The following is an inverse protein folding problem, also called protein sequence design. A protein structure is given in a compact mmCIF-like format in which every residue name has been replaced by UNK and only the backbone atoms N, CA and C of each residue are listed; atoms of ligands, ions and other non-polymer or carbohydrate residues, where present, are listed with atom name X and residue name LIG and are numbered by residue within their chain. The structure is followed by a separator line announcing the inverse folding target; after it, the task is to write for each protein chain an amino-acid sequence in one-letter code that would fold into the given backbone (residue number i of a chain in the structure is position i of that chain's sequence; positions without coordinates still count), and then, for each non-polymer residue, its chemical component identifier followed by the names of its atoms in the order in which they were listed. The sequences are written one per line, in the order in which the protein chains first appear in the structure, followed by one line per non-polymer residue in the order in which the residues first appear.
data_IF_402071312244
#
_entry.id   IF_402071312244
#
_cell.length_a   1.000
_cell.length_b   1.000
_cell.length_c   1.000
_cell.angle_alpha   90.00
_cell.angle_beta   90.00
_cell.angle_gamma   90.00
#
_symmetry.space_group_name_H-M   'P 1'
#
loop_
_entity.id
_entity.type
_entity.pdbx_description
1 polymer ?
#
# COMPACT_ATOMS: atom_id res chain seq x y z
N UNK A 1 3.22 12.72 -1.98
CA UNK A 1 4.65 13.40 -1.25
C UNK A 1 6.14 13.48 -1.55
N UNK A 2 6.94 12.34 -1.80
CA UNK A 2 7.66 12.02 -2.33
C UNK A 2 8.17 12.15 -4.19
N UNK A 3 7.44 12.10 -4.72
CA UNK A 3 7.66 12.61 -6.21
C UNK A 3 7.39 14.19 -6.32
N UNK A 4 6.31 14.80 -5.94
CA UNK A 4 6.70 16.32 -6.31
C UNK A 4 7.32 17.11 -5.47
N UNK A 5 8.08 16.24 -4.69
CA UNK A 5 9.00 17.20 -3.76
C UNK A 5 10.12 17.03 -4.69
N UNK A 6 10.58 16.04 -5.26
CA UNK A 6 11.71 15.56 -6.19
C UNK A 6 11.39 16.65 -7.22
N UNK A 7 10.62 16.76 -8.10
CA UNK A 7 10.77 17.55 -9.30
C UNK A 7 10.66 18.79 -9.26
N UNK A 8 10.05 19.64 -7.93
CA UNK A 8 9.87 20.68 -7.70
C UNK A 8 11.31 20.92 -7.01
N UNK A 9 12.14 20.10 -6.49
CA UNK A 9 13.13 20.35 -5.49
C UNK A 9 13.08 21.08 -4.18
N UNK A 10 12.11 20.55 -3.77
CA UNK A 10 11.48 20.33 -2.34
C UNK A 10 11.98 19.57 -1.27
N UNK A 11 11.97 19.53 -0.46
CA UNK A 11 11.99 18.69 0.75
C UNK A 11 10.53 17.85 1.09
N UNK A 12 10.38 16.81 0.86
CA UNK A 12 9.11 16.07 1.44
C UNK A 12 9.24 14.86 2.19
N UNK A 13 8.51 14.65 2.85
CA UNK A 13 8.55 13.84 4.41
C UNK A 13 6.60 12.82 3.78
N UNK A 14 6.84 11.23 3.57
CA UNK A 14 5.96 10.42 3.73
C UNK A 14 6.22 9.50 5.21
N UNK A 15 5.43 9.97 6.47
CA UNK A 15 5.35 9.67 7.60
C UNK A 15 4.98 8.31 7.77
N UNK A 16 4.99 7.41 9.21
CA UNK A 16 5.41 5.84 8.88
C UNK A 16 3.10 6.03 9.12
N UNK A 17 2.69 5.01 8.52
CA UNK A 17 1.44 5.00 8.49
C UNK A 17 0.82 4.92 9.96
N UNK A 18 -0.35 5.67 9.68
CA UNK A 18 -1.00 5.60 11.29
C UNK A 18 -0.22 6.70 11.95
N UNK A 19 0.72 7.67 11.49
CA UNK A 19 1.31 8.56 11.99
C UNK A 19 0.42 9.60 12.34
N UNK A 20 -0.14 10.06 11.47
CA UNK A 20 -0.71 11.37 11.14
C UNK A 20 -2.53 10.99 10.88
N UNK A 21 -2.85 11.98 12.13
CA UNK A 21 -4.72 11.11 11.75
C UNK A 21 -5.11 11.53 9.81
N UNK A 22 -5.91 10.64 9.43
CA UNK A 22 -6.30 10.82 8.25
C UNK A 22 -8.32 11.34 8.07
N UNK A 23 -8.61 11.60 9.85
CA UNK A 23 -9.53 11.43 9.93
C UNK A 23 -10.22 13.51 9.06
N UNK A 24 -11.11 13.58 8.31
CA UNK A 24 -10.87 14.66 7.44
C UNK A 24 -10.13 14.36 6.23
N UNK A 25 -9.64 13.76 6.00
CA UNK A 25 -9.01 13.69 4.21
C UNK A 25 -9.76 12.53 3.58
N UNK A 26 -10.16 12.97 2.23
CA UNK A 26 -10.49 12.22 0.99
C UNK A 26 -10.29 10.99 0.94
N UNK A 27 -10.12 10.02 1.32
CA UNK A 27 -9.88 8.42 1.09
C UNK A 27 -9.43 8.41 -0.54
N UNK A 28 -8.13 7.67 -0.72
CA UNK A 28 -8.30 7.49 -1.75
C UNK A 28 -8.22 6.10 -2.07
N UNK A 29 -6.93 5.49 -1.30
CA UNK A 29 -6.87 3.66 -0.82
C UNK A 29 -6.48 3.98 0.71
N UNK A 30 -7.22 4.02 1.09
CA UNK A 30 -7.13 3.40 2.90
C UNK A 30 -6.15 2.74 3.45
N UNK A 31 -5.56 1.74 2.83
CA UNK A 31 -4.79 1.61 3.89
C UNK A 31 -3.24 1.66 3.03
N UNK A 32 -3.17 2.86 2.39
CA UNK A 32 -1.87 3.33 1.94
C UNK A 32 -1.85 5.12 2.02
N UNK A 33 -3.31 5.68 2.62
CA UNK A 33 -3.12 6.96 2.22
C UNK A 33 -2.40 7.61 3.80
N UNK A 34 -1.65 8.59 3.56
CA UNK A 34 -0.57 9.26 4.57
C UNK A 34 -0.54 10.63 4.19
N UNK A 35 -0.77 11.15 5.36
CA UNK A 35 -0.77 12.71 4.98
C UNK A 35 1.11 13.20 5.63
N UNK A 36 1.45 13.89 4.79
CA UNK A 36 3.03 14.11 5.31
C UNK A 36 2.56 15.84 4.60
N UNK A 37 3.84 16.66 5.08
CA UNK A 37 4.38 18.21 4.74
C UNK A 37 5.17 17.66 3.75
N UNK A 38 5.16 19.22 2.74
CA UNK A 38 6.34 19.74 2.12
C UNK A 38 6.39 21.01 2.60
N UNK A 39 7.84 21.13 1.83
CA UNK A 39 8.78 22.79 2.75
C UNK A 39 9.80 22.59 1.61
N UNK A 40 10.52 23.91 2.39
CA UNK A 40 11.80 23.96 1.23
C UNK A 40 12.88 23.47 1.90
N UNK A 41 12.78 23.34 3.73
CA UNK A 41 13.71 23.05 4.16
C UNK A 41 13.10 21.60 4.86
N UNK A 42 14.37 20.96 5.30
CA UNK A 42 14.01 19.86 6.36
C UNK A 42 13.51 20.14 7.97
N UNK A 43 14.07 21.26 8.25
CA UNK A 43 13.76 22.20 9.55
C UNK A 43 12.17 22.40 9.42
N UNK A 44 11.37 22.77 8.37
CA UNK A 44 9.71 23.11 8.02
C UNK A 44 9.41 22.04 8.42
N UNK A 45 9.84 20.96 7.26
CA UNK A 45 8.75 19.85 7.26
C UNK A 45 9.10 19.08 8.26
N UNK A 46 9.93 19.15 9.49
CA UNK A 46 10.23 18.48 10.71
C UNK A 46 9.35 19.58 11.96
N UNK A 47 8.97 20.41 11.58
CA UNK A 47 8.29 21.59 13.01
C UNK A 47 6.78 21.00 12.36
N UNK A 48 6.32 21.02 10.92
CA UNK A 48 5.23 20.73 10.47
C UNK A 48 4.80 19.54 11.29
N UNK A 49 5.41 18.31 10.46
CA UNK A 49 5.32 17.16 11.41
C UNK A 49 4.78 17.18 12.52
N UNK A 50 5.94 17.75 13.62
CA UNK A 50 5.62 17.77 14.90
C UNK A 50 4.56 18.60 15.49
N UNK A 51 3.61 19.37 14.22
CA UNK A 51 2.41 19.82 15.00
C UNK A 51 1.16 18.51 14.34
N UNK A 52 1.40 18.19 13.50
CA UNK A 52 0.15 17.10 13.24
C UNK A 52 0.32 15.87 13.54
N UNK A 53 1.30 15.15 13.67
CA UNK A 53 1.51 13.90 14.18
C UNK A 53 0.64 13.62 16.00
N UNK A 54 0.20 13.04 15.92
CA UNK A 54 -0.12 12.38 17.25
C UNK A 54 -1.38 11.07 16.91
N UNK A 55 -1.83 10.67 18.21
CA UNK A 55 -3.11 9.83 18.25
C UNK A 55 -4.04 10.23 17.80
N UNK A 56 -5.13 10.18 17.40
CA UNK A 56 -6.54 10.70 17.39
C UNK A 56 -7.34 9.70 17.44
N UNK A 57 -8.31 10.01 18.20
CA UNK A 57 -9.51 8.96 18.45
C UNK A 57 -10.55 8.89 17.87
N UNK A 58 -10.54 10.08 16.97
CA UNK A 58 -11.45 9.91 15.57
C UNK A 58 -10.93 9.29 14.63
N UNK A 59 -9.74 8.88 14.14
CA UNK A 59 -9.27 7.63 13.86
C UNK A 59 -8.33 6.43 14.04
N UNK A 60 -9.53 5.40 13.80
CA UNK A 60 -9.29 4.06 14.57
C UNK A 60 -7.70 3.59 14.10
N UNK A 61 -6.86 4.07 12.84
CA UNK A 61 -5.98 3.82 12.69
C UNK A 61 -5.44 4.56 12.63
N UNK A 62 -5.01 5.68 13.79
CA UNK A 62 -4.21 6.20 14.19
C UNK A 62 -3.06 5.38 15.67
N UNK A 63 -1.77 5.39 15.06
CA UNK A 63 -0.85 5.48 16.32
C UNK A 63 -0.97 6.24 17.56
N UNK A 64 -1.07 4.76 18.50
CA UNK A 64 -0.92 5.82 19.85
C UNK A 64 0.78 5.44 20.34
N UNK A 65 1.08 5.65 19.48
CA UNK A 65 2.80 5.68 19.92
C UNK A 65 3.07 7.04 19.86
N UNK A 66 3.79 7.55 21.35
CA UNK A 66 3.96 8.97 21.11
C UNK A 66 4.77 9.63 20.30
N UNK A 67 4.80 10.59 19.86
CA UNK A 67 5.57 11.65 18.82
C UNK A 67 7.04 11.83 19.08
N UNK A 68 7.99 11.55 18.40
CA UNK A 68 8.97 11.93 18.46
C UNK A 68 9.49 13.46 18.80
N UNK A 69 10.60 14.05 19.40
CA UNK A 69 10.73 15.17 19.30
C UNK A 69 11.08 15.19 17.48
N UNK A 70 10.77 15.70 16.63
CA UNK A 70 11.04 15.61 15.36
C UNK A 70 12.09 17.01 14.81
N UNK A 71 11.63 18.33 16.38
CA UNK A 71 12.56 19.83 15.87
C UNK A 71 13.99 19.42 16.26
N UNK A 72 14.07 18.39 17.52
CA UNK A 72 15.69 18.54 17.48
C UNK A 72 16.16 17.54 17.06
N UNK A 73 15.74 16.72 16.27
CA UNK A 73 16.33 15.28 15.21
C UNK A 73 17.01 16.04 14.59
N UNK A 74 16.96 16.75 13.12
CA UNK A 74 18.08 17.06 12.58
C UNK A 74 19.23 18.01 13.43
N UNK A 75 20.22 17.11 13.43
CA UNK A 75 21.47 17.27 14.43
C UNK A 75 22.66 17.88 13.19
N UNK A 76 22.30 17.41 12.09
CA UNK A 76 23.38 17.24 11.03
C UNK A 76 24.70 16.15 10.83
N UNK A 77 24.60 15.40 11.87
CA UNK A 77 25.66 14.57 12.10
C UNK A 77 25.22 12.93 11.65
N UNK A 78 26.20 12.74 10.81
CA UNK A 78 25.60 11.11 9.75
C UNK A 78 26.96 10.23 10.46
N UNK A 79 27.32 10.38 11.10
CA UNK A 79 28.83 9.50 11.41
C UNK A 79 28.23 8.27 12.00
N UNK A 80 28.70 7.15 11.12
CA UNK A 80 28.29 5.98 11.63
C UNK A 80 27.25 5.46 11.47
N UNK A 81 25.99 5.90 11.13
CA UNK A 81 25.47 5.77 10.02
C UNK A 81 25.21 4.72 8.83
N UNK A 82 24.25 3.66 8.63
CA UNK A 82 24.08 2.81 7.75
C UNK A 82 23.11 2.96 6.14
N UNK A 83 23.63 3.54 5.58
CA UNK A 83 23.48 3.62 4.80
C UNK A 83 23.24 2.40 3.02
N UNK A 84 21.94 2.04 2.63
CA UNK A 84 21.78 1.19 1.67
C UNK A 84 21.09 1.96 0.70
N UNK A 85 21.97 1.27 -0.24
CA UNK A 85 21.82 1.52 -2.22
C UNK A 85 21.17 0.17 -2.49
N UNK A 86 19.90 0.30 -2.52
CA UNK A 86 19.51 -0.81 -3.40
C UNK A 86 20.01 -1.50 -4.61
N UNK A 87 20.22 -2.42 -4.94
CA UNK A 87 20.89 -2.76 -6.71
C UNK A 87 19.66 -2.67 -7.62
N UNK A 88 18.82 -2.94 -7.10
CA UNK A 88 17.49 -3.35 -8.07
C UNK A 88 16.92 -1.99 -8.35
N UNK A 89 16.92 -1.09 -7.57
CA UNK A 89 16.17 0.17 -7.76
C UNK A 89 17.32 1.35 -8.82
N UNK A 90 19.22 1.30 -8.49
CA UNK A 90 19.41 2.19 -9.15
C UNK A 90 20.22 1.66 -10.53
N UNK A 91 20.35 0.34 -10.76
CA UNK A 91 21.04 -0.09 -12.05
C UNK A 91 19.72 -0.59 -13.05
N UNK A 92 18.63 -0.03 -12.53
CA UNK A 92 17.60 -0.64 -13.77
C UNK A 92 18.01 0.41 -14.84
N UNK A 93 17.51 -0.13 -15.98
CA UNK A 93 17.42 0.48 -17.69
C UNK A 93 16.34 1.92 -17.43
N UNK A 94 15.58 1.58 -16.42
CA UNK A 94 15.05 2.74 -16.68
C UNK A 94 15.17 4.43 -15.51
N UNK A 95 16.13 4.28 -15.34
CA UNK A 95 16.46 5.47 -14.94
C UNK A 95 18.33 5.85 -15.83
N UNK A 96 17.90 6.78 -15.86
CA UNK A 96 18.51 7.85 -16.80
C UNK A 96 20.32 7.57 -15.84
N UNK A 97 21.07 8.16 -16.74
CA UNK A 97 22.39 7.70 -16.23
C UNK A 97 22.58 9.07 -15.61
N UNK A 98 22.00 10.21 -15.85
CA UNK A 98 22.28 11.84 -15.16
C UNK A 98 21.93 12.03 -13.14
N UNK A 99 20.85 10.55 -13.11
CA UNK A 99 20.09 10.65 -12.07
C UNK A 99 20.77 9.53 -11.38
N UNK A 100 21.18 8.72 -11.86
CA UNK A 100 22.39 7.65 -11.45
C UNK A 100 23.56 8.30 -10.96
N UNK A 101 24.08 9.09 -11.96
CA UNK A 101 25.42 9.68 -11.12
C UNK A 101 25.13 11.25 -10.59
N UNK A 102 24.10 11.53 -10.25
CA UNK A 102 23.16 12.51 -8.69
C UNK A 102 23.59 11.99 -7.56
N UNK A 103 22.64 10.67 -7.36
CA UNK A 103 22.17 9.96 -6.29
C UNK A 103 23.90 9.23 -6.08
N UNK A 104 24.90 8.95 -6.92
CA UNK A 104 26.10 8.18 -6.37
C UNK A 104 26.95 9.17 -5.82
N UNK A 105 26.69 10.67 -6.37
CA UNK A 105 27.01 11.94 -5.69
C UNK A 105 26.79 12.37 -4.71
N UNK A 106 25.72 12.32 -4.46
CA UNK A 106 24.95 12.40 -2.86
C UNK A 106 25.58 11.18 -1.74
N UNK A 107 25.63 10.09 -2.48
CA UNK A 107 26.32 9.12 -1.95
C UNK A 107 27.01 9.41 -1.63
N UNK A 108 28.21 9.87 -1.86
CA UNK A 108 29.73 10.07 -2.00
C UNK A 108 29.77 11.41 -0.88
N UNK A 109 29.42 12.10 -0.88
CA UNK A 109 28.87 13.57 0.38
C UNK A 109 28.83 12.92 1.69
N UNK A 110 28.15 12.17 1.37
CA UNK A 110 27.40 11.18 2.84
C UNK A 110 28.58 10.44 3.39
N UNK A 111 29.40 9.81 2.77
CA UNK A 111 30.67 8.64 3.09
C UNK A 111 31.37 9.31 3.16
N UNK A 112 32.02 10.93 3.06
CA UNK A 112 32.76 11.86 3.68
C UNK A 112 32.51 12.75 4.75
N UNK A 113 31.45 12.60 4.89
CA UNK A 113 30.49 13.16 6.55
C UNK A 113 30.97 11.84 6.95
N UNK A 114 31.10 10.83 7.24
CA UNK A 114 31.31 9.48 8.16
C UNK A 114 30.14 8.44 8.20
N UNK A 115 29.35 8.57 7.00
CA UNK A 115 28.44 7.36 7.24
C UNK A 115 28.74 6.32 6.19
N UNK A 116 28.41 5.22 7.14
CA UNK A 116 28.56 3.90 6.09
C UNK A 116 28.23 3.65 4.73
N UNK A 117 28.43 3.26 3.99
CA UNK A 117 27.54 3.10 2.25
C UNK A 117 27.66 1.61 2.18
N UNK A 118 27.09 0.87 2.03
CA UNK A 118 26.79 -0.34 1.36
C UNK A 118 25.61 -0.56 0.37
N UNK A 119 25.92 -1.30 -0.54
CA UNK A 119 25.25 -1.83 -2.15
C UNK A 119 24.48 -3.08 -1.43
N UNK A 120 23.39 -3.13 -1.07
CA UNK A 120 22.10 -4.14 -1.17
C UNK A 120 21.42 -5.01 -1.74
N UNK A 121 21.19 -6.25 -1.96
CA UNK A 121 19.65 -6.70 -3.23
C UNK A 121 18.81 -6.85 -1.97
N UNK A 122 17.60 -6.79 -3.06
CA UNK A 122 16.09 -6.95 -2.59
C UNK A 122 15.97 -6.92 -3.51
N UNK A 123 15.52 -8.39 -3.91
CA UNK A 123 15.09 -8.95 -4.69
C UNK A 123 13.97 -8.92 -5.59
N UNK A 124 12.63 -8.61 -4.65
CA UNK A 124 11.35 -8.51 -4.39
C UNK A 124 11.20 -7.13 -4.97
N UNK A 125 12.00 -5.91 -4.84
CA UNK A 125 12.06 -4.21 -5.01
C UNK A 125 12.06 -4.52 -6.82
N UNK A 126 12.92 -5.38 -7.76
CA UNK A 126 12.58 -5.55 -9.05
C UNK A 126 11.13 -5.41 -9.38
N UNK A 127 10.42 -6.62 -8.36
CA UNK A 127 9.22 -6.78 -9.11
C UNK A 127 8.20 -6.47 -8.56
N UNK A 128 8.16 -5.79 -7.46
CA UNK A 128 6.94 -4.96 -6.46
C UNK A 128 6.22 -3.74 -6.78
N UNK A 129 6.11 -3.65 -8.22
CA UNK A 129 5.24 -2.44 -9.01
C UNK A 129 5.50 -2.83 -10.76
N UNK A 130 6.15 -3.98 -11.06
CA UNK A 130 6.17 -3.89 -12.84
C UNK A 130 4.57 -5.40 -12.37
N UNK A 131 3.40 -4.28 -12.64
CA UNK A 131 2.42 -5.48 -13.12
C UNK A 131 3.34 -6.57 -14.56
N UNK A 132 3.99 -7.62 -14.33
CA UNK A 132 3.92 -8.22 -15.40
C UNK A 132 3.01 -9.21 -15.64
N UNK A 133 2.63 -8.85 -16.57
CA UNK A 133 1.50 -10.26 -17.39
C UNK A 133 2.37 -10.90 -17.21
N UNK A 134 1.75 -11.86 -16.52
CA UNK A 134 1.81 -13.86 -15.97
C UNK A 134 1.97 -13.69 -17.22
N UNK A 135 2.94 -14.88 -18.03
CA UNK A 135 3.31 -15.72 -19.10
C UNK A 135 2.23 -16.57 -19.19
N UNK A 136 1.00 -16.19 -19.88
CA UNK A 136 0.02 -16.66 -19.63
C UNK A 136 -1.34 -16.32 -19.89
N UNK A 137 -2.87 -16.72 -20.74
CA UNK A 137 -3.57 -15.67 -21.18
C UNK A 137 -4.17 -15.23 -19.76
N UNK A 138 -4.42 -14.15 -19.87
CA UNK A 138 -4.82 -12.94 -18.65
C UNK A 138 -6.72 -14.18 -18.20
N UNK A 139 -6.23 -14.31 -17.36
CA UNK A 139 -7.65 -14.76 -16.98
C UNK A 139 -8.68 -13.68 -17.06
N UNK A 140 -9.74 -13.80 -17.67
CA UNK A 140 -10.83 -12.63 -18.06
C UNK A 140 -11.11 -12.49 -16.84
N UNK A 141 -11.60 -11.17 -16.47
CA UNK A 141 -12.19 -10.78 -14.83
C UNK A 141 -13.44 -11.65 -14.79
N UNK A 142 -13.76 -12.60 -15.14
CA UNK A 142 -14.87 -13.55 -15.01
C UNK A 142 -13.93 -14.39 -14.25
N UNK A 143 -12.70 -14.76 -14.04
CA UNK A 143 -12.16 -15.79 -13.17
C UNK A 143 -11.18 -15.61 -11.70
N UNK A 144 -12.42 -14.93 -11.32
CA UNK A 144 -12.51 -14.58 -9.74
C UNK A 144 -11.87 -16.22 -9.15
N UNK A 145 -11.05 -16.75 -9.18
CA UNK A 145 -10.88 -18.34 -8.04
C UNK A 145 -10.54 -17.71 -6.95
N UNK A 146 -11.37 -18.08 -6.05
CA UNK A 146 -11.20 -17.65 -4.69
C UNK A 146 -10.33 -18.63 -4.37
N UNK A 147 -9.35 -18.12 -3.79
CA UNK A 147 -7.82 -19.16 -2.94
C UNK A 147 -8.36 -19.85 -1.79
N UNK A 148 -9.44 -20.56 -1.86
CA UNK A 148 -9.77 -21.45 -0.57
C UNK A 148 -11.34 -22.02 -1.26
N UNK A 149 -10.89 -23.51 -0.23
CA UNK A 149 -11.92 -24.60 -1.35
C UNK A 149 -12.99 -24.50 -0.72
N UNK A 150 -13.38 -23.62 0.06
CA UNK A 150 -14.96 -22.81 0.46
C UNK A 150 -15.95 -22.34 -0.65
N UNK A 151 -15.39 -21.50 -1.21
CA UNK A 151 -15.90 -20.88 -2.22
C UNK A 151 -16.72 -21.74 -3.86
N UNK A 152 -16.60 -22.40 -3.56
CA UNK A 152 -17.27 -23.66 -5.09
C UNK A 152 -18.65 -23.98 -4.88
N UNK A 153 -18.94 -23.85 -3.58
CA UNK A 153 -20.55 -23.72 -3.69
C UNK A 153 -21.07 -22.98 -3.86
N UNK A 154 -21.29 -21.80 -4.39
CA UNK A 154 -21.68 -20.43 -4.33
C UNK A 154 -21.88 -19.62 -5.63
N UNK A 155 -20.92 -19.97 -6.60
CA UNK A 155 -20.83 -19.53 -7.95
C UNK A 155 -22.19 -19.59 -8.92
N UNK A 156 -23.20 -18.93 -8.46
CA UNK A 156 -24.34 -18.01 -9.02
C UNK A 156 -23.49 -17.45 -10.52
N UNK A 157 -23.07 -17.69 -11.49
CA UNK A 157 -23.27 -16.99 -13.08
C UNK A 157 -24.08 -16.27 -13.25
N UNK A 158 -24.08 -15.02 -14.29
CA UNK A 158 -24.83 -14.41 -14.88
C UNK A 158 -25.26 -14.97 -16.20
N UNK A 159 -26.59 -15.79 -16.08
CA UNK A 159 -27.24 -15.88 -17.28
C UNK A 159 -28.24 -14.71 -17.88
N UNK A 160 -28.08 -14.14 -18.61
CA UNK A 160 -28.28 -13.05 -19.46
C UNK A 160 -29.81 -13.32 -19.81
N UNK A 161 -30.45 -12.21 -19.17
CA UNK A 161 -31.81 -11.93 -18.78
C UNK A 161 -32.75 -12.08 -20.21
N UNK A 162 -33.78 -13.08 -20.79
CA UNK A 162 -34.47 -13.33 -21.50
C UNK A 162 -35.65 -12.15 -21.01
N UNK A 163 -36.40 -11.03 -21.35
CA UNK A 163 -37.63 -11.31 -21.25
C UNK A 163 -38.72 -11.75 -21.43
N UNK A 164 -39.50 -12.11 -20.30
CA UNK A 164 -40.90 -12.92 -20.36
C UNK A 164 -40.62 -13.34 -18.81
N UNK A 165 -42.37 -12.54 -18.50
CA UNK A 165 -42.61 -13.13 -16.91
C UNK A 165 -42.73 -15.08 -16.89
N UNK A 166 -42.16 -15.79 -15.87
CA UNK A 166 -42.29 -16.81 -15.66
C UNK A 166 -41.35 -17.21 -14.10
N UNK A 167 -42.83 -17.49 -13.36
CA UNK A 167 -41.84 -18.28 -11.83
C UNK A 167 -41.28 -19.35 -12.12
N UNK A 168 -40.05 -19.53 -11.57
CA UNK A 168 -39.32 -20.56 -11.78
C UNK A 168 -38.96 -21.21 -9.96
N UNK A 169 -39.46 -22.30 -9.88
CA UNK A 169 -39.61 -23.03 -8.44
C UNK A 169 -37.66 -23.62 -8.65
N UNK A 170 -37.20 -23.58 -7.56
CA UNK A 170 -35.85 -24.20 -7.90
C UNK A 170 -35.95 -25.35 -7.04
N UNK A 171 -35.51 -26.53 -7.70
CA UNK A 171 -35.13 -27.82 -7.39
C UNK A 171 -34.11 -28.15 -6.34
N UNK A 172 -33.44 -28.19 -5.32
CA UNK A 172 -32.23 -28.62 -4.67
C UNK A 172 -32.01 -30.16 -4.43
N UNK A 173 -31.00 -30.42 -6.00
CA UNK A 173 -30.28 -31.45 -5.71
C UNK A 173 -29.07 -31.40 -6.44
N UNK A 174 -27.99 -31.13 -5.59
CA UNK A 174 -27.28 -32.22 -5.06
C UNK A 174 -25.86 -31.43 -4.68
N UNK A 175 -25.86 -31.21 -3.05
CA UNK A 175 -24.37 -31.13 -2.58
C UNK A 175 -24.15 -32.47 -1.47
N UNK A 176 -23.25 -32.81 -1.28
CA UNK A 176 -23.38 -34.22 -0.73
C UNK A 176 -22.67 -33.87 1.00
N UNK A 177 -22.80 -32.31 1.28
CA UNK A 177 -22.15 -31.94 2.53
C UNK A 177 -22.85 -31.06 3.25
N UNK A 178 -24.21 -30.35 2.90
CA UNK A 178 -25.52 -30.03 3.46
C UNK A 178 -25.77 -30.48 4.56
N UNK A 179 -25.58 -30.41 5.65
CA UNK A 179 -26.45 -31.44 6.93
C UNK A 179 -27.18 -30.18 7.44
N UNK A 180 -28.42 -30.18 6.82
CA UNK A 180 -29.91 -29.34 7.39
C UNK A 180 -30.30 -28.22 6.43
N UNK A 181 -31.39 -28.19 5.72
CA UNK A 181 -32.02 -27.25 5.45
C UNK A 181 -33.11 -26.63 5.73
N UNK A 182 -32.81 -25.26 6.66
CA UNK A 182 -33.68 -24.57 7.01
C UNK A 182 -34.28 -23.81 5.69
N UNK A 183 -35.86 -23.49 5.67
CA UNK A 183 -36.43 -22.38 4.85
C UNK A 183 -36.24 -21.26 5.33
N UNK A 184 -35.46 -20.32 3.97
CA UNK A 184 -35.52 -19.10 4.01
C UNK A 184 -36.62 -18.50 3.75
N UNK A 185 -37.61 -17.98 4.29
CA UNK A 185 -38.83 -17.14 3.92
C UNK A 185 -38.18 -15.44 4.25
N UNK A 186 -37.93 -14.97 3.05
CA UNK A 186 -38.01 -13.03 3.18
C UNK A 186 -36.25 -13.13 3.65
N UNK A 187 -35.55 -13.38 1.74
CA UNK A 187 -34.39 -12.05 1.10
C UNK A 187 -33.17 -11.93 2.10
N UNK A 188 -33.10 -12.47 3.40
CA UNK A 188 -31.61 -12.61 4.20
C UNK A 188 -31.14 -13.85 4.56
N UNK A 189 -30.35 -14.74 3.51
CA UNK A 189 -29.87 -15.35 4.25
C UNK A 189 -28.00 -15.12 4.76
N UNK A 190 -28.41 -15.14 6.47
CA UNK A 190 -26.67 -15.00 6.56
C UNK A 190 -25.65 -15.73 6.65
N UNK A 191 -24.86 -16.81 5.94
CA UNK A 191 -23.89 -17.68 6.41
C UNK A 191 -23.13 -17.62 7.55
N UNK A 192 -23.65 -18.01 8.75
CA UNK A 192 -23.01 -17.62 10.37
C UNK A 192 -22.03 -18.85 10.05
N UNK A 193 -20.93 -18.92 9.89
CA UNK A 193 -19.59 -19.89 9.97
C UNK A 193 -19.84 -21.48 9.23
N UNK A 194 -19.01 -21.43 8.92
CA UNK A 194 -17.82 -23.02 7.89
C UNK A 194 -17.26 -22.53 8.61
#
# INVERSE_FOLDING_TARGET
MRFPASWCGLAGIRPIWGRVSRYGVMPGVRSMDTVGPLGRTVEECALTLAAIAGHDPKDRTSSQEPVPDYRNAPTGDVKGLKIGIVKELLYTNLVEEEIRQSVLTAANTLREMGAQIEELSVPLAATGGHWRPTPGPFPGQSEWRPRSPIASCCAIGPKTLPTTTASATWSAASCPRCITTRPCNLGLCSVTRC
#
